data_IF_186451153951
#
_entry.id   IF_186451153951
#
_cell.length_a   1.000
_cell.length_b   1.000
_cell.length_c   1.000
_cell.angle_alpha   90.00
_cell.angle_beta   90.00
_cell.angle_gamma   90.00
#
_symmetry.space_group_name_H-M   'P 1'
#
loop_
_entity.id
_entity.type
_entity.pdbx_description
1 polymer ?
#
# COMPACT_ATOMS: atom_id res chain seq x y z
N UNK A 1 3.35 4.52 -10.85
CA UNK A 1 2.99 2.90 -10.82
C UNK A 1 1.40 3.25 -10.83
N UNK A 2 1.09 1.69 -11.30
CA UNK A 2 -0.30 1.65 -11.45
C UNK A 2 -1.59 1.77 -9.77
N UNK A 3 -2.57 1.78 -9.47
CA UNK A 3 -3.59 2.10 -8.30
C UNK A 3 -2.92 0.38 -7.43
N UNK A 4 -2.72 0.50 -6.22
CA UNK A 4 -3.01 -0.46 -5.26
C UNK A 4 -4.01 -1.63 -5.62
N UNK A 5 -5.38 -1.65 -5.92
CA UNK A 5 -6.08 -2.51 -6.62
C UNK A 5 -5.93 -2.80 -7.69
N UNK A 6 -5.28 -2.65 -8.77
CA UNK A 6 -4.43 -2.89 -10.35
C UNK A 6 -3.26 -3.90 -9.68
N UNK A 7 -2.41 -3.26 -8.81
CA UNK A 7 -0.97 -4.23 -8.21
C UNK A 7 -1.78 -5.75 -7.85
N UNK A 8 -2.86 -5.49 -6.57
CA UNK A 8 -3.07 -6.53 -6.21
C UNK A 8 -3.81 -7.20 -7.21
N UNK A 9 -4.64 -7.54 -8.60
CA UNK A 9 -4.85 -8.10 -9.28
C UNK A 9 -3.69 -8.96 -9.53
N UNK A 10 -2.53 -8.24 -9.61
CA UNK A 10 -1.46 -9.33 -10.64
C UNK A 10 -1.05 -10.49 -9.54
N UNK A 11 -1.17 -10.59 -8.60
CA UNK A 11 -0.59 -11.75 -7.56
C UNK A 11 0.28 -11.94 -7.93
N UNK A 12 1.65 -10.57 -7.73
CA UNK A 12 3.14 -11.27 -8.50
C UNK A 12 3.73 -10.24 -6.86
N UNK A 13 4.27 -10.60 -6.36
CA UNK A 13 5.25 -10.69 -5.22
C UNK A 13 6.40 -9.84 -5.72
N UNK A 14 6.89 -10.67 -6.53
CA UNK A 14 8.07 -10.14 -7.24
C UNK A 14 8.14 -8.55 -7.84
N UNK A 15 6.75 -8.34 -8.46
CA UNK A 15 6.68 -7.27 -9.46
C UNK A 15 6.73 -6.35 -8.08
N UNK A 16 5.92 -6.52 -7.24
CA UNK A 16 5.43 -5.53 -5.57
C UNK A 16 6.86 -5.40 -4.89
N UNK A 17 8.14 -5.98 -5.37
CA UNK A 17 9.30 -5.80 -4.91
C UNK A 17 9.85 -4.70 -5.35
N UNK A 18 9.80 -5.05 -6.86
CA UNK A 18 10.45 -4.31 -8.02
C UNK A 18 9.77 -2.64 -8.40
N UNK A 19 8.68 -2.97 -8.20
CA UNK A 19 7.77 -1.47 -8.26
C UNK A 19 8.36 -1.01 -6.85
N UNK A 20 8.63 -1.17 -5.27
CA UNK A 20 8.96 -0.36 -4.55
C UNK A 20 10.29 0.03 -4.86
N UNK A 21 11.11 -1.02 -5.00
CA UNK A 21 12.75 -0.91 -5.65
C UNK A 21 12.66 0.38 -6.34
N UNK A 22 11.84 0.77 -7.70
CA UNK A 22 11.63 1.48 -8.09
C UNK A 22 11.34 2.90 -7.61
N UNK A 23 10.54 2.88 -6.75
CA UNK A 23 10.02 4.12 -5.81
C UNK A 23 10.86 4.59 -4.84
N UNK A 24 11.62 3.65 -4.63
CA UNK A 24 13.33 3.81 -3.34
C UNK A 24 13.96 4.87 -4.05
N UNK A 25 14.69 4.11 -5.48
CA UNK A 25 15.19 4.84 -6.58
C UNK A 25 14.96 6.71 -6.68
N UNK A 26 13.58 6.43 -6.81
CA UNK A 26 12.85 8.04 -7.68
C UNK A 26 12.99 8.84 -6.12
N UNK A 27 12.88 8.16 -5.00
CA UNK A 27 12.73 8.78 -3.43
C UNK A 27 13.41 9.18 -3.34
N UNK A 28 14.61 8.55 -3.33
CA UNK A 28 16.17 8.96 -3.21
C UNK A 28 16.98 10.18 -4.19
N UNK A 29 16.38 10.53 -5.23
CA UNK A 29 16.89 11.15 -6.18
C UNK A 29 15.50 12.36 -6.38
N UNK A 30 14.89 12.65 -5.46
CA UNK A 30 13.95 13.64 -4.51
C UNK A 30 14.32 13.99 -3.29
N UNK A 31 15.32 13.53 -2.90
CA UNK A 31 16.06 13.20 -1.42
C UNK A 31 14.69 13.32 -0.45
N UNK A 32 13.85 12.25 -0.83
CA UNK A 32 12.26 12.12 -0.42
C UNK A 32 12.81 10.38 1.07
N UNK A 33 12.83 10.65 2.46
CA UNK A 33 13.25 9.63 3.10
C UNK A 33 12.37 8.69 3.53
N UNK A 34 11.05 8.95 3.10
CA UNK A 34 10.02 8.28 3.80
C UNK A 34 9.02 8.23 2.53
N UNK A 35 8.13 7.29 1.92
CA UNK A 35 7.63 7.05 1.07
C UNK A 35 5.74 6.54 1.66
N UNK A 36 4.95 7.46 1.96
CA UNK A 36 3.51 7.17 2.67
C UNK A 36 2.90 6.12 1.89
N UNK A 37 3.58 5.20 2.12
CA UNK A 37 2.86 3.63 1.73
C UNK A 37 3.33 2.60 2.07
N UNK A 38 3.02 1.06 1.63
CA UNK A 38 1.64 1.11 1.22
C UNK A 38 0.04 1.22 1.91
N UNK A 39 -0.86 1.51 1.22
CA UNK A 39 -2.54 1.56 1.86
C UNK A 39 -2.91 -0.16 1.43
N UNK A 40 -3.16 -0.89 3.21
CA UNK A 40 -3.31 -1.77 3.44
C UNK A 40 -4.64 -2.44 4.04
N UNK A 41 -5.26 -1.35 4.60
CA UNK A 41 -7.07 -1.13 4.49
C UNK A 41 -7.53 -2.54 3.99
N UNK A 42 -8.47 -3.72 4.24
CA UNK A 42 -9.17 -4.40 3.75
C UNK A 42 -10.39 -3.85 3.04
N UNK A 43 -10.52 -4.60 1.77
CA UNK A 43 -11.68 -3.43 0.77
C UNK A 43 -13.00 -4.19 1.98
N UNK A 44 -13.19 -4.22 2.60
CA UNK A 44 -14.26 -4.49 3.96
C UNK A 44 -16.15 -4.41 3.26
N UNK A 45 -15.99 -3.32 2.16
CA UNK A 45 -16.79 -2.71 1.11
C UNK A 45 -16.48 -2.31 -0.32
N UNK A 46 -17.35 -2.65 -1.62
CA UNK A 46 -16.93 -2.10 -2.73
C UNK A 46 -17.17 -1.08 -2.72
N UNK A 47 -17.98 -0.39 -1.87
CA UNK A 47 -18.31 1.48 -2.08
C UNK A 47 -16.99 2.01 -1.01
N UNK A 48 -16.09 2.04 -0.82
CA UNK A 48 -15.24 2.85 0.44
C UNK A 48 -14.14 3.27 -0.86
N UNK A 49 -14.11 4.70 -0.80
CA UNK A 49 -13.83 5.48 -1.69
C UNK A 49 -12.43 5.26 -1.88
N UNK A 50 -11.76 4.60 -1.18
CA UNK A 50 -10.00 4.52 -1.08
C UNK A 50 -9.81 3.16 -1.60
N UNK A 51 -10.50 2.35 -1.42
CA UNK A 51 -10.19 0.91 -2.17
C UNK A 51 -9.44 0.66 -3.12
N UNK A 52 -9.07 2.04 -4.26
CA UNK A 52 -8.02 1.96 -5.41
C UNK A 52 -6.56 1.87 -5.12
N UNK A 53 -6.47 2.40 -3.78
CA UNK A 53 -5.17 2.37 -3.19
C UNK A 53 -4.38 0.91 -2.50
N UNK A 54 -5.75 0.44 -2.12
CA UNK A 54 -5.91 -0.70 -1.46
C UNK A 54 -5.71 -2.13 -1.97
N UNK A 55 -5.14 -2.92 -1.20
CA UNK A 55 -4.71 -4.66 -2.43
C UNK A 55 -5.91 -5.31 -2.33
N UNK A 56 -6.16 -6.07 -1.61
CA UNK A 56 -7.38 -7.10 -1.57
C UNK A 56 -8.24 -6.82 0.11
N UNK A 57 -9.73 -7.58 -0.06
CA UNK A 57 -10.35 -8.20 1.33
C UNK A 57 -9.68 -8.89 2.08
N UNK A 58 -9.11 -9.87 1.22
CA UNK A 58 -7.99 -10.95 1.90
C UNK A 58 -6.81 -10.55 2.88
N UNK A 59 -6.70 -10.95 3.96
CA UNK A 59 -5.53 -10.41 4.86
C UNK A 59 -4.30 -10.52 4.29
N UNK A 60 -4.30 -12.14 4.15
CA UNK A 60 -2.96 -12.93 3.66
C UNK A 60 -2.38 -12.43 2.31
N UNK A 61 -3.24 -12.30 1.26
CA UNK A 61 -2.71 -11.60 0.09
C UNK A 61 -2.34 -10.21 0.44
N UNK A 62 -2.96 -9.12 0.51
CA UNK A 62 -2.71 -8.03 1.26
C UNK A 62 -1.37 -7.68 1.94
N UNK A 63 -1.24 -8.74 2.75
CA UNK A 63 0.00 -9.02 3.95
C UNK A 63 1.24 -8.98 2.78
N UNK A 64 1.16 -9.94 1.84
CA UNK A 64 2.04 -10.48 1.28
C UNK A 64 2.37 -9.30 0.18
N UNK A 65 1.57 -8.74 -0.98
CA UNK A 65 2.31 -7.36 -1.34
C UNK A 65 2.64 -6.66 -0.62
N UNK A 66 2.01 -6.40 0.47
CA UNK A 66 2.19 -4.91 1.20
C UNK A 66 4.02 -5.45 1.76
N UNK A 67 4.02 -6.57 1.87
CA UNK A 67 5.59 -7.19 2.69
C UNK A 67 6.22 -7.13 1.92
N UNK A 68 6.55 -7.46 0.25
CA UNK A 68 7.52 -7.23 -0.84
C UNK A 68 7.46 -5.74 -1.47
N UNK A 69 6.29 -5.21 -1.20
CA UNK A 69 6.33 -3.41 -1.81
C UNK A 69 7.32 -2.86 -0.38
N UNK A 70 6.96 -2.84 1.22
CA UNK A 70 7.92 -2.43 1.47
C UNK A 70 9.30 -2.98 1.60
N UNK A 71 9.83 -4.40 1.59
CA UNK A 71 11.26 -4.88 1.47
C UNK A 71 11.74 -4.08 0.24
N UNK A 72 10.82 -3.91 -1.02
CA UNK A 72 11.33 -3.08 -2.21
C UNK A 72 11.96 -1.75 -1.94
N UNK A 73 11.04 -1.38 -0.92
CA UNK A 73 11.18 0.68 -0.89
C UNK A 73 12.46 0.44 0.17
N UNK A 74 12.61 -0.56 0.91
CA UNK A 74 13.69 -0.31 1.94
C UNK A 74 14.55 -0.88 1.50
N UNK A 75 14.61 -1.51 0.62
CA UNK A 75 16.41 -1.97 0.28
C UNK A 75 17.18 -1.08 -0.78
N UNK A 76 16.44 -0.32 -0.88
CA UNK A 76 16.93 1.67 -1.63
C UNK A 76 16.93 2.44 -0.44
N UNK A 77 16.96 1.90 0.72
CA UNK A 77 17.69 2.96 1.91
C UNK A 77 16.21 4.11 2.16
N UNK A 78 15.24 3.69 2.03
CA UNK A 78 14.12 4.87 2.02
C UNK A 78 12.76 3.73 2.75
N UNK A 79 12.54 4.49 3.84
CA UNK A 79 11.16 4.38 4.75
C UNK A 79 10.67 4.03 3.50
N UNK A 80 9.29 3.08 4.47
CA UNK A 80 7.60 2.65 3.58
C UNK A 80 7.17 3.31 5.14
N UNK A 81 6.08 3.69 5.19
CA UNK A 81 4.84 3.97 6.01
C UNK A 81 4.14 3.18 5.71
N UNK A 82 3.61 2.07 6.16
CA UNK A 82 1.88 1.47 6.15
C UNK A 82 1.08 1.81 6.60
N UNK A 83 0.15 2.23 6.19
CA UNK A 83 -1.34 2.73 6.09
C UNK A 83 -2.28 2.17 6.00
N UNK A 84 -3.52 2.57 6.88
CA UNK A 84 -3.84 3.27 7.86
C UNK A 84 -3.71 2.22 9.02
N UNK A 85 -3.25 1.71 10.16
CA UNK A 85 -3.67 1.59 10.70
C UNK A 85 -4.28 1.70 12.32
N UNK A 86 -5.90 1.15 12.27
CA UNK A 86 -6.33 -0.04 11.29
C UNK A 86 -7.70 0.76 11.35
N UNK A 87 -8.54 -0.36 10.78
CA UNK A 87 -9.94 -0.29 10.56
C UNK A 87 -10.26 0.95 9.76
N UNK A 88 -9.73 1.61 8.98
CA UNK A 88 -10.13 2.50 8.29
C UNK A 88 -10.67 2.00 6.81
N UNK A 89 -11.65 1.40 6.79
CA UNK A 89 -12.63 1.19 5.71
C UNK A 89 -13.39 1.96 5.20
N UNK A 90 -13.56 3.11 5.95
CA UNK A 90 -14.97 3.77 5.03
C UNK A 90 -14.22 5.28 5.27
N UNK A 91 -14.70 6.32 4.08
CA UNK A 91 -14.44 7.42 3.80
C UNK A 91 -15.19 8.38 4.24
N UNK A 92 -17.11 7.95 4.58
CA UNK A 92 -17.69 9.12 5.29
C UNK A 92 -17.62 8.91 6.58
N UNK A 93 -17.29 10.29 6.70
CA UNK A 93 -17.05 10.47 8.76
C UNK A 93 -16.24 9.77 9.39
N UNK A 94 -14.84 9.67 8.06
CA UNK A 94 -13.49 8.90 9.19
C UNK A 94 -12.89 9.86 9.87
N UNK A 95 -13.36 11.11 10.26
CA UNK A 95 -13.01 11.89 11.58
C UNK A 95 -13.36 12.09 12.69
N UNK A 96 -14.64 10.52 12.53
CA UNK A 96 -15.07 10.77 13.95
C UNK A 96 -15.77 9.44 14.00
N UNK A 97 -16.52 8.34 12.99
CA UNK A 97 -16.32 6.90 12.81
C UNK A 97 -16.06 6.57 13.91
N UNK A 98 -16.83 4.81 14.52
CA UNK A 98 -16.38 4.24 14.76
C UNK A 98 -16.28 2.83 14.92
N UNK A 99 -15.54 2.03 14.43
CA UNK A 99 -15.13 1.10 13.72
C UNK A 99 -15.12 -0.36 14.34
#
# INVERSE_FOLDING_TARGET
FPTGSALGASWNVDLLHEVGEALGVESQSFDVQILLGPGINMKRSPLAGRNFEYYSEDPALAGQLATAFVQGVQSQGVGACVKHFTANNQEYERMANNS
#
